data_IF_234188683849
#
_entry.id   IF_234188683849
#
_cell.length_a   1.000
_cell.length_b   1.000
_cell.length_c   1.000
_cell.angle_alpha   90.00
_cell.angle_beta   90.00
_cell.angle_gamma   90.00
#
_symmetry.space_group_name_H-M   'P 1'
#
loop_
_entity.id
_entity.type
_entity.pdbx_description
1 polymer ?
#
# COMPACT_ATOMS: atom_id res chain seq x y z
N UNK A 1 42.25 87.56 -2.22
CA UNK A 1 40.80 87.34 -2.91
C UNK A 1 40.26 86.58 -2.43
N UNK A 2 39.44 86.26 -1.39
CA UNK A 2 37.86 84.95 -1.70
C UNK A 2 37.14 84.84 -2.57
N UNK A 3 36.94 83.69 -3.28
CA UNK A 3 35.62 82.94 -3.11
C UNK A 3 35.65 80.97 -2.87
N UNK A 4 35.23 80.81 -1.69
CA UNK A 4 34.73 79.32 -1.52
C UNK A 4 33.47 79.16 -2.21
N UNK A 5 33.37 77.31 -2.81
CA UNK A 5 31.92 77.65 -3.02
C UNK A 5 31.26 75.65 -3.29
N UNK A 6 31.62 75.08 -2.02
CA UNK A 6 30.96 73.73 -2.08
C UNK A 6 30.12 73.50 -2.57
N UNK A 7 29.72 71.87 -3.06
CA UNK A 7 28.49 71.33 -3.49
C UNK A 7 28.69 70.21 -4.22
N UNK A 8 28.55 68.43 -3.84
CA UNK A 8 28.05 67.64 -2.79
C UNK A 8 27.71 66.40 -3.43
N UNK A 9 28.68 65.71 -2.66
CA UNK A 9 28.28 64.08 -3.35
C UNK A 9 27.06 63.60 -3.71
N UNK A 10 27.18 62.92 -4.23
CA UNK A 10 25.72 62.40 -4.58
C UNK A 10 25.87 60.48 -5.29
N UNK A 11 25.77 60.10 -4.35
CA UNK A 11 25.75 58.07 -4.31
C UNK A 11 24.41 58.12 -5.67
N UNK A 12 24.71 57.39 -6.07
CA UNK A 12 23.69 57.17 -7.40
C UNK A 12 23.82 55.48 -7.75
N UNK A 13 23.33 54.65 -7.35
CA UNK A 13 22.96 53.22 -7.34
C UNK A 13 22.59 52.16 -8.28
N UNK A 14 23.61 51.54 -8.87
CA UNK A 14 23.17 50.48 -9.90
C UNK A 14 21.74 50.02 -9.54
N UNK A 15 20.98 50.29 -10.38
CA UNK A 15 19.63 49.74 -10.72
C UNK A 15 19.97 47.96 -11.28
N UNK A 16 20.28 47.12 -10.80
CA UNK A 16 19.70 45.87 -11.55
C UNK A 16 18.68 45.63 -11.47
N UNK A 17 18.18 45.19 -12.79
CA UNK A 17 17.22 44.93 -13.56
C UNK A 17 17.22 43.41 -13.15
N UNK A 18 15.97 43.19 -11.84
CA UNK A 18 15.95 41.23 -11.38
C UNK A 18 15.68 40.71 -12.02
N UNK A 19 15.49 40.31 -13.75
CA UNK A 19 14.25 39.62 -14.42
C UNK A 19 14.12 38.65 -13.46
N UNK A 20 13.07 38.62 -12.29
CA UNK A 20 12.73 37.13 -11.45
C UNK A 20 11.84 36.59 -12.60
N UNK A 21 12.32 35.84 -13.07
CA UNK A 21 11.99 34.14 -14.12
C UNK A 21 11.13 33.88 -13.04
N UNK A 22 9.87 33.41 -14.11
CA UNK A 22 8.82 33.05 -13.40
C UNK A 22 9.23 31.22 -12.78
N UNK A 23 9.62 31.09 -11.34
CA UNK A 23 9.15 29.54 -10.88
C UNK A 23 7.59 29.60 -10.27
N UNK A 24 6.61 29.21 -11.34
CA UNK A 24 6.09 28.47 -10.99
C UNK A 24 5.74 27.74 -10.03
N UNK A 25 5.84 28.21 -8.39
CA UNK A 25 6.20 27.04 -7.28
C UNK A 25 4.11 26.48 -7.84
N UNK A 26 3.80 25.42 -8.22
CA UNK A 26 2.57 24.71 -8.01
C UNK A 26 2.35 24.38 -6.46
N UNK A 27 1.70 25.49 -5.83
CA UNK A 27 1.19 25.12 -4.84
C UNK A 27 0.68 23.97 -4.19
N UNK A 28 1.13 23.01 -3.85
CA UNK A 28 0.82 21.92 -3.40
C UNK A 28 -0.42 21.45 -1.96
N UNK A 29 -0.46 22.57 -1.78
CA UNK A 29 -0.57 23.37 -0.61
C UNK A 29 -2.59 23.37 -0.20
N UNK A 30 -3.17 22.38 -0.95
CA UNK A 30 -4.71 22.28 -0.96
C UNK A 30 -4.51 20.79 -1.67
N UNK A 31 -3.54 19.83 -2.10
CA UNK A 31 -4.03 18.65 -2.18
C UNK A 31 -3.82 17.54 -1.21
N UNK A 32 -4.98 16.68 -1.00
CA UNK A 32 -4.82 15.48 -0.04
C UNK A 32 -5.92 15.01 0.34
N UNK A 33 -6.96 15.81 0.31
CA UNK A 33 -8.80 15.32 0.75
C UNK A 33 -9.06 14.08 0.24
N UNK A 34 -8.87 12.81 1.16
CA UNK A 34 -9.85 11.69 0.95
C UNK A 34 -8.82 10.42 0.11
N UNK A 35 -7.60 11.21 0.05
CA UNK A 35 -6.55 10.28 -0.48
C UNK A 35 -5.93 9.10 0.27
N UNK A 36 -5.84 9.61 1.35
CA UNK A 36 -5.51 8.40 2.73
C UNK A 36 -6.55 7.71 2.96
N UNK A 37 -7.62 8.21 2.74
CA UNK A 37 -8.73 7.38 3.61
C UNK A 37 -9.26 6.49 2.19
N UNK A 38 -9.36 7.18 1.02
CA UNK A 38 -9.74 6.29 -0.60
C UNK A 38 -8.38 5.09 -0.33
N UNK A 39 -7.25 5.20 -0.27
CA UNK A 39 -6.00 4.72 -0.41
C UNK A 39 -6.06 3.58 0.43
N UNK A 40 -6.24 3.72 2.03
CA UNK A 40 -6.16 2.78 2.97
C UNK A 40 -7.19 1.72 3.02
N UNK A 41 -8.91 1.91 2.47
CA UNK A 41 -10.23 1.39 2.31
C UNK A 41 -9.67 0.30 1.26
N UNK A 42 -9.18 1.19 -0.05
CA UNK A 42 -8.62 -0.11 -1.11
C UNK A 42 -8.08 -1.02 -0.65
N UNK A 43 -6.93 -0.50 0.04
CA UNK A 43 -6.05 -1.57 0.45
C UNK A 43 -6.73 -2.77 1.59
N UNK A 44 -7.67 -2.13 2.27
CA UNK A 44 -8.28 -3.14 3.58
C UNK A 44 -9.35 -4.44 2.91
N UNK A 45 -9.87 -3.08 1.67
CA UNK A 45 -10.86 -4.22 1.05
C UNK A 45 -10.23 -5.53 0.34
N UNK A 46 -8.67 -5.58 0.13
CA UNK A 46 -8.25 -6.19 -1.12
C UNK A 46 -7.39 -7.25 0.51
N UNK A 47 -7.45 -6.90 1.27
CA UNK A 47 -7.06 -7.78 2.90
C UNK A 47 -7.98 -8.76 3.00
N UNK A 48 -9.15 -7.93 2.61
CA UNK A 48 -9.90 -9.30 3.54
C UNK A 48 -10.86 -10.36 2.30
N UNK A 49 -10.24 -9.77 1.00
CA UNK A 49 -10.07 -10.75 -0.14
C UNK A 49 -9.23 -12.02 0.04
N UNK A 50 -7.90 -11.26 0.18
CA UNK A 50 -6.48 -11.96 0.33
C UNK A 50 -6.97 -13.31 2.11
N UNK A 51 -7.36 -12.56 3.18
CA UNK A 51 -8.19 -13.28 3.80
C UNK A 51 -8.80 -14.91 3.29
N UNK A 52 -9.92 -14.23 2.24
CA UNK A 52 -10.48 -15.70 2.32
C UNK A 52 -10.03 -16.55 1.45
N UNK A 53 -9.38 -15.60 0.17
CA UNK A 53 -8.82 -16.56 -0.28
C UNK A 53 -7.33 -17.26 0.22
N UNK A 54 -6.57 -17.15 1.08
CA UNK A 54 -5.38 -17.72 2.50
C UNK A 54 -6.81 -18.85 3.09
N UNK A 55 -7.96 -18.46 3.60
CA UNK A 55 -8.53 -19.60 4.63
C UNK A 55 -9.04 -20.46 3.41
N UNK A 56 -9.60 -20.54 2.21
CA UNK A 56 -9.99 -21.21 1.02
C UNK A 56 -8.67 -22.17 1.02
N UNK A 57 -7.55 -21.91 0.29
CA UNK A 57 -6.37 -22.47 0.08
C UNK A 57 -5.66 -23.09 1.27
N UNK A 58 -5.68 -22.88 2.25
CA UNK A 58 -5.40 -23.57 3.87
C UNK A 58 -6.29 -24.97 4.14
N UNK A 59 -7.60 -24.59 3.70
CA UNK A 59 -8.85 -25.72 4.19
C UNK A 59 -8.62 -26.68 3.25
N UNK A 60 -8.76 -26.39 1.64
CA UNK A 60 -8.61 -27.30 0.93
C UNK A 60 -7.23 -28.14 0.55
N UNK A 61 -6.23 -27.34 1.15
CA UNK A 61 -4.41 -28.05 1.38
C UNK A 61 -4.99 -29.24 2.56
N UNK A 62 -5.26 -28.52 3.29
CA UNK A 62 -5.54 -29.58 4.64
C UNK A 62 -6.16 -30.44 4.22
N UNK A 63 -7.40 -30.31 3.76
CA UNK A 63 -8.73 -31.56 2.92
C UNK A 63 -7.46 -32.83 2.60
N UNK A 64 -7.17 -32.47 1.13
CA UNK A 64 -6.30 -33.53 0.60
C UNK A 64 -5.35 -33.80 1.20
N UNK A 65 -4.91 -33.20 2.34
CA UNK A 65 -3.95 -34.19 2.97
C UNK A 65 -4.46 -35.03 4.00
N UNK A 66 -6.02 -34.96 4.48
CA UNK A 66 -6.97 -35.65 5.25
C UNK A 66 -7.18 -36.83 4.59
N UNK A 67 -7.44 -36.87 2.75
CA UNK A 67 -7.95 -37.45 1.93
C UNK A 67 -6.22 -38.82 1.34
N UNK A 68 -5.27 -38.31 1.83
CA UNK A 68 -3.99 -38.82 1.47
C UNK A 68 -4.01 -39.79 2.71
N UNK A 69 -4.66 -39.71 4.04
CA UNK A 69 -4.33 -40.18 4.95
C UNK A 69 -5.30 -41.85 5.26
N UNK A 70 -6.28 -41.51 3.84
CA UNK A 70 -7.60 -42.69 4.45
C UNK A 70 -7.04 -43.66 3.81
N UNK A 71 -6.88 -45.24 4.43
CA UNK A 71 -6.61 -46.11 3.86
C UNK A 71 -7.42 -46.66 2.32
N UNK A 72 -7.15 -47.34 1.45
CA UNK A 72 -7.67 -48.19 0.22
C UNK A 72 -9.08 -48.55 1.34
N UNK A 73 -10.57 -48.44 0.88
CA UNK A 73 -11.21 -49.27 1.40
C UNK A 73 -11.35 -50.37 0.42
N UNK A 74 -11.54 -51.12 0.22
CA UNK A 74 -12.48 -52.29 -0.41
C UNK A 74 -13.67 -52.03 -0.49
N UNK A 75 -13.96 -52.01 -1.66
CA UNK A 75 -15.75 -51.68 -2.63
C UNK A 75 -16.69 -52.13 -1.41
N UNK A 76 -17.40 -51.17 -0.53
CA UNK A 76 -18.33 -52.12 -0.37
C UNK A 76 -19.79 -51.09 -0.78
N UNK A 77 -20.63 -51.62 -1.24
CA UNK A 77 -22.11 -51.04 -1.67
C UNK A 77 -22.52 -50.40 -0.52
N UNK A 78 -22.66 -49.31 0.55
CA UNK A 78 -23.78 -48.25 0.70
C UNK A 78 -23.80 -47.36 -0.03
N UNK A 79 -25.30 -47.13 0.56
CA UNK A 79 -26.18 -45.65 0.87
C UNK A 79 -25.50 -44.57 1.45
N UNK A 80 -25.38 -43.38 0.83
CA UNK A 80 -25.05 -42.64 1.81
C UNK A 80 -25.29 -41.76 2.10
N UNK A 81 -25.69 -41.03 3.24
CA UNK A 81 -26.46 -39.58 3.52
C UNK A 81 -25.39 -38.67 3.49
N UNK A 82 -25.79 -37.16 2.50
CA UNK A 82 -25.02 -35.94 2.41
C UNK A 82 -24.61 -35.01 3.70
N UNK A 83 -23.04 -35.08 3.90
CA UNK A 83 -22.93 -33.97 4.37
C UNK A 83 -20.94 -34.02 4.37
N UNK A 84 -20.55 -34.67 3.52
CA UNK A 84 -18.99 -34.67 3.35
C UNK A 84 -18.61 -34.26 1.96
N UNK A 85 -19.52 -34.67 0.83
CA UNK A 85 -19.63 -34.39 -0.27
C UNK A 85 -19.65 -33.12 -1.20
N UNK A 86 -20.03 -32.09 -0.41
CA UNK A 86 -20.58 -30.69 -0.57
C UNK A 86 -18.95 -30.12 -0.58
N UNK A 87 -18.05 -30.29 0.40
CA UNK A 87 -16.34 -29.74 0.69
C UNK A 87 -15.60 -30.64 -0.60
N UNK A 88 -16.17 -31.70 -0.21
CA UNK A 88 -15.29 -32.67 -1.07
C UNK A 88 -15.03 -32.33 -3.19
N UNK A 89 -16.36 -31.78 -3.26
CA UNK A 89 -16.25 -31.76 -4.72
C UNK A 89 -15.81 -29.97 -4.75
N UNK A 90 -16.32 -29.04 -3.65
CA UNK A 90 -15.64 -27.79 -3.77
C UNK A 90 -14.11 -27.71 -3.73
N UNK A 91 -13.31 -28.45 -2.86
CA UNK A 91 -12.28 -28.19 -3.20
C UNK A 91 -11.48 -29.13 -4.35
N UNK A 92 -11.74 -30.28 -5.07
CA UNK A 92 -11.45 -31.03 -5.85
C UNK A 92 -11.72 -30.22 -7.47
N UNK A 93 -13.11 -29.57 -7.39
CA UNK A 93 -13.42 -28.50 -8.80
C UNK A 93 -12.64 -27.65 -8.19
N UNK A 94 -12.12 -26.49 -7.49
CA UNK A 94 -10.89 -25.74 -7.51
C UNK A 94 -9.84 -26.02 -7.59
N UNK A 95 -9.40 -26.98 -6.93
CA UNK A 95 -8.03 -27.23 -7.27
C UNK A 95 -7.78 -28.80 -7.20
N UNK A 96 -6.96 -29.26 -8.73
CA UNK A 96 -7.01 -30.11 -9.46
C UNK A 96 -6.55 -31.30 -8.63
N UNK A 97 -5.80 -31.05 -7.36
CA UNK A 97 -4.69 -31.84 -6.68
C UNK A 97 -3.44 -31.20 -5.64
N UNK A 98 -3.37 -31.72 -4.84
CA UNK A 98 -2.59 -31.61 -3.23
C UNK A 98 -1.52 -30.44 -3.82
N UNK A 99 -0.82 -30.09 -5.28
CA UNK A 99 0.32 -29.91 -5.52
C UNK A 99 -0.49 -28.20 -5.78
N UNK A 100 -1.31 -28.07 -6.56
CA UNK A 100 -2.00 -26.77 -7.15
C UNK A 100 -2.64 -26.38 -5.63
N UNK A 101 -3.11 -27.05 -4.53
CA UNK A 101 -3.46 -26.44 -3.49
C UNK A 101 -2.41 -25.93 -2.21
N UNK A 102 -1.38 -26.80 -2.01
CA UNK A 102 -0.15 -26.45 -1.88
C UNK A 102 0.65 -24.71 -2.14
N UNK A 103 0.39 -25.10 -4.10
CA UNK A 103 1.10 -23.56 -4.74
C UNK A 103 -0.01 -22.58 -4.50
N UNK A 104 -1.64 -22.74 -4.42
CA UNK A 104 -2.46 -21.55 -3.94
C UNK A 104 -2.35 -21.04 -2.25
N UNK A 105 -2.04 -22.11 -1.30
CA UNK A 105 -2.05 -21.85 -0.24
C UNK A 105 -0.60 -20.82 -0.31
N UNK A 106 0.39 -21.57 -0.85
CA UNK A 106 1.77 -20.23 -0.54
C UNK A 106 1.58 -19.50 -0.79
N UNK A 107 0.96 -19.20 -2.39
CA UNK A 107 0.60 -18.30 -3.08
C UNK A 107 -0.44 -17.01 -2.33
N UNK A 108 -1.12 -17.76 -1.68
CA UNK A 108 -2.18 -16.60 -0.85
C UNK A 108 -1.47 -16.07 0.42
N UNK A 109 -0.96 -16.91 1.40
CA UNK A 109 -0.04 -16.39 2.01
C UNK A 109 1.05 -15.03 1.75
N UNK A 110 2.17 -15.14 0.40
CA UNK A 110 2.50 -14.38 0.41
C UNK A 110 1.93 -13.39 -0.23
N UNK A 111 0.48 -13.37 -0.81
CA UNK A 111 -0.44 -11.32 -1.13
C UNK A 111 -1.01 -11.69 0.20
N UNK A 112 -1.31 -12.09 1.07
CA UNK A 112 -1.89 -11.80 2.30
C UNK A 112 -1.08 -10.64 2.92
N UNK A 113 0.37 -11.13 3.27
CA UNK A 113 1.23 -11.09 3.72
C UNK A 113 1.90 -10.13 3.26
N UNK A 114 2.00 -9.36 2.03
CA UNK A 114 1.87 -8.18 1.24
C UNK A 114 1.30 -6.98 1.10
N UNK A 115 -0.09 -7.76 1.57
CA UNK A 115 -1.43 -6.30 1.55
C UNK A 115 -1.19 -5.97 2.56
N UNK A 116 -0.73 -6.86 3.81
CA UNK A 116 -1.10 -6.01 5.37
C UNK A 116 0.35 -5.38 5.39
N UNK A 117 1.30 -5.45 4.93
CA UNK A 117 2.93 -4.62 5.09
C UNK A 117 2.81 -3.27 3.82
N UNK A 118 2.09 -3.39 2.77
CA UNK A 118 1.41 -2.70 2.19
C UNK A 118 0.39 -1.11 3.02
N UNK A 119 -0.42 -2.08 3.62
CA UNK A 119 -1.54 -1.35 4.48
C UNK A 119 -0.62 -0.96 5.49
N UNK A 120 0.38 -1.45 6.26
CA UNK A 120 1.54 -0.66 6.95
C UNK A 120 2.39 0.51 6.62
N UNK A 121 2.39 0.08 5.68
CA UNK A 121 3.35 1.17 4.58
C UNK A 121 2.52 2.55 4.30
N UNK A 122 1.19 2.68 3.99
CA UNK A 122 0.49 3.69 3.64
C UNK A 122 -0.11 4.55 5.02
N UNK A 123 0.15 3.19 6.45
CA UNK A 123 -0.31 4.05 7.46
C UNK A 123 1.41 4.48 7.78
N UNK A 124 2.43 4.59 7.98
CA UNK A 124 3.65 5.18 8.49
C UNK A 124 3.96 6.34 7.47
N UNK A 125 3.09 6.25 6.27
CA UNK A 125 3.43 7.57 5.61
C UNK A 125 2.63 8.74 6.16
N UNK A 126 1.52 8.75 6.85
CA UNK A 126 0.76 9.57 7.34
C UNK A 126 1.54 9.71 8.69
N UNK A 127 2.55 10.99 8.98
CA UNK A 127 3.57 11.12 9.44
C UNK A 127 3.02 11.37 11.17
N UNK A 128 2.12 12.64 10.89
CA UNK A 128 1.18 12.56 12.21
C UNK A 128 0.31 12.22 12.74
N UNK A 129 -0.32 11.27 12.28
CA UNK A 129 -1.57 10.37 12.62
C UNK A 129 -2.42 11.04 12.56
N UNK A 130 -3.09 12.46 11.59
CA UNK A 130 -3.59 12.86 11.37
C UNK A 130 -4.79 12.34 10.57
N UNK A 131 -4.80 11.28 9.74
CA UNK A 131 -5.78 10.34 8.60
C UNK A 131 -5.81 11.31 7.61
N UNK A 132 -4.90 11.65 7.36
CA UNK A 132 -4.65 12.71 5.47
C UNK A 132 -3.58 12.79 5.26
N UNK A 133 -3.28 13.28 4.35
CA UNK A 133 -1.69 13.30 3.63
C UNK A 133 -1.85 15.11 3.06
N UNK A 134 -1.13 15.10 3.81
CA UNK A 134 -0.71 16.91 3.12
C UNK A 134 0.28 16.74 2.10
N UNK A 135 0.70 17.84 1.63
CA UNK A 135 1.39 17.58 0.53
C UNK A 135 2.90 17.53 0.25
N UNK A 136 3.58 17.20 1.61
CA UNK A 136 4.84 16.46 1.87
C UNK A 136 4.94 15.15 2.02
N UNK A 137 3.85 14.38 2.72
CA UNK A 137 3.88 13.14 2.47
C UNK A 137 3.15 12.52 1.56
N UNK A 138 2.59 12.99 1.00
CA UNK A 138 2.10 12.63 -0.53
C UNK A 138 2.96 12.49 -1.33
N UNK A 139 3.72 13.69 -1.56
CA UNK A 139 5.10 13.73 -2.31
C UNK A 139 5.80 12.54 -1.95
N UNK A 140 6.02 12.71 -0.51
CA UNK A 140 6.79 11.28 0.13
C UNK A 140 6.87 9.85 -0.33
N UNK A 141 5.28 9.13 -0.06
CA UNK A 141 5.11 7.51 -0.15
C UNK A 141 4.91 7.92 -1.85
N UNK A 142 4.78 8.95 -2.82
CA UNK A 142 4.70 8.74 -4.04
C UNK A 142 5.84 8.19 -4.16
N UNK A 143 7.09 9.32 -4.05
CA UNK A 143 8.80 8.84 -4.25
C UNK A 143 9.06 7.55 -3.49
N UNK A 144 8.68 7.49 -2.41
CA UNK A 144 9.30 6.21 -1.70
C UNK A 144 8.81 4.47 -2.66
N UNK A 145 7.78 4.96 -3.07
CA UNK A 145 7.01 3.81 -4.12
C UNK A 145 7.27 4.00 -5.51
N UNK A 146 8.10 4.92 -5.98
CA UNK A 146 8.72 5.29 -7.09
C UNK A 146 7.63 5.64 -8.66
N UNK A 147 6.39 6.30 -8.03
CA UNK A 147 5.28 6.68 -8.59
C UNK A 147 6.16 8.02 -8.88
N UNK A 148 5.60 8.42 -10.07
CA UNK A 148 6.07 9.75 -10.59
C UNK A 148 5.12 10.47 -10.25
N UNK A 149 5.52 11.97 -9.37
CA UNK A 149 5.20 12.59 -9.11
C UNK A 149 4.46 13.82 -10.02
N UNK A 150 3.02 13.54 -10.21
CA UNK A 150 2.43 14.72 -11.15
C UNK A 150 1.74 15.68 -10.32
N UNK A 151 1.75 16.81 -11.08
CA UNK A 151 0.87 18.12 -10.44
C UNK A 151 -0.75 17.03 -11.05
N UNK A 152 -1.96 16.93 -10.41
CA UNK A 152 -2.90 15.95 -9.83
C UNK A 152 -3.74 16.53 -9.36
N UNK A 153 -5.03 16.34 -9.71
CA UNK A 153 -5.96 16.60 -8.41
C UNK A 153 -5.86 15.36 -7.33
N UNK A 154 -6.96 14.93 -6.30
CA UNK A 154 -6.79 13.99 -5.48
C UNK A 154 -7.18 12.10 -5.81
N UNK A 155 -7.88 12.47 -7.09
CA UNK A 155 -8.77 11.26 -7.52
C UNK A 155 -7.38 10.81 -8.41
N UNK A 156 -6.78 11.23 -9.43
CA UNK A 156 -5.91 11.32 -10.28
C UNK A 156 -4.34 10.16 -9.83
N UNK A 157 -4.40 11.40 -8.07
CA UNK A 157 -3.29 10.58 -7.21
C UNK A 157 -3.50 9.36 -6.40
N UNK A 158 -4.86 9.38 -5.83
CA UNK A 158 -5.78 8.52 -5.22
C UNK A 158 -5.33 6.97 -6.43
N UNK A 159 -5.87 7.65 -7.71
CA UNK A 159 -5.88 5.57 -8.99
C UNK A 159 -4.19 5.29 -8.99
N UNK A 160 -3.08 6.25 -9.36
CA UNK A 160 -2.17 5.72 -9.22
C UNK A 160 -1.42 5.26 -7.90
N UNK A 161 -1.75 5.62 -6.63
CA UNK A 161 -1.50 4.75 -5.46
C UNK A 161 -2.66 3.38 -5.29
N UNK A 162 -3.50 3.73 -5.50
CA UNK A 162 -4.09 1.85 -5.64
C UNK A 162 -3.77 1.20 -7.48
N UNK A 163 -3.18 1.93 -8.41
CA UNK A 163 -2.86 0.92 -9.39
C UNK A 163 -1.04 0.54 -8.67
N UNK A 164 -0.56 1.42 -8.14
CA UNK A 164 0.42 0.91 -7.68
C UNK A 164 0.77 -0.09 -7.06
N UNK A 165 -0.28 -0.46 -5.93
CA UNK A 165 -0.36 -1.32 -4.92
C UNK A 165 -1.11 -2.71 -5.64
N UNK A 166 -2.04 -2.56 -6.30
CA UNK A 166 -2.55 -3.48 -7.07
C UNK A 166 -1.34 -4.00 -8.00
N UNK A 167 -0.42 -3.63 -9.01
CA UNK A 167 0.48 -3.99 -9.70
C UNK A 167 1.76 -4.40 -8.33
N UNK A 168 2.22 -4.09 -7.50
CA UNK A 168 3.10 -4.78 -6.30
C UNK A 168 3.02 -5.76 -5.47
N UNK A 169 1.20 -5.85 -5.32
CA UNK A 169 0.64 -7.51 -4.61
C UNK A 169 0.52 -8.08 -6.20
N UNK A 170 0.18 -7.98 -7.15
CA UNK A 170 0.14 -9.10 -8.28
C UNK A 170 1.42 -9.68 -8.69
N UNK A 171 2.62 -8.75 -8.59
CA UNK A 171 3.72 -9.14 -8.73
C UNK A 171 4.46 -10.15 -7.76
N UNK A 172 3.90 -10.44 -6.42
CA UNK A 172 4.41 -10.71 -4.97
C UNK A 172 5.90 -9.55 -4.84
N UNK A 173 5.95 -8.56 -4.79
CA UNK A 173 7.27 -7.48 -4.85
C UNK A 173 7.20 -7.04 -3.33
N UNK A 174 8.17 -7.68 -2.36
CA UNK A 174 8.33 -7.59 -0.80
C UNK A 174 9.19 -6.70 -1.27
N UNK A 175 10.14 -6.38 -2.12
CA UNK A 175 11.48 -5.51 -2.18
C UNK A 175 11.07 -4.10 -2.08
N UNK A 176 10.00 -3.86 -2.91
CA UNK A 176 9.46 -2.37 -3.53
C UNK A 176 9.06 -2.09 -1.82
N UNK A 177 8.26 -2.86 -1.39
CA UNK A 177 7.40 -2.30 0.14
C UNK A 177 8.98 -1.93 1.13
N UNK A 178 10.09 -3.28 1.42
CA UNK A 178 10.83 -2.58 2.32
C UNK A 178 11.58 -1.41 1.92
N UNK A 179 12.13 -1.47 0.66
CA UNK A 179 12.33 -0.37 0.31
C UNK A 179 12.22 1.82 0.35
N UNK A 180 10.46 1.08 -0.24
CA UNK A 180 9.70 1.98 0.04
C UNK A 180 9.47 2.77 1.43
N UNK A 181 9.81 1.73 2.44
CA UNK A 181 9.67 2.25 4.30
C UNK A 181 10.59 2.12 4.87
N UNK A 182 12.14 1.86 4.05
CA UNK A 182 13.69 2.57 4.36
C UNK A 182 13.91 4.00 3.97
N UNK A 183 13.47 4.36 2.96
CA UNK A 183 12.97 5.58 2.38
C UNK A 183 12.19 6.42 3.39
N UNK A 184 11.21 6.11 3.96
CA UNK A 184 9.97 6.63 4.81
C UNK A 184 11.29 6.78 6.15
N UNK A 185 11.67 6.00 6.39
CA UNK A 185 12.39 5.89 7.76
C UNK A 185 13.41 6.65 7.75
N UNK A 186 14.10 7.04 6.26
CA UNK A 186 15.38 7.64 6.17
C UNK A 186 14.58 9.12 6.49
N UNK A 187 13.46 9.36 6.37
CA UNK A 187 12.62 10.63 5.92
C UNK A 187 12.14 11.29 7.82
N UNK A 188 12.01 9.73 8.58
CA UNK A 188 11.96 10.58 9.79
C UNK A 188 10.83 10.35 10.24
N UNK A 189 9.74 9.48 9.30
CA UNK A 189 8.75 8.55 9.59
C UNK A 189 8.85 7.74 10.46
N UNK A 190 7.81 6.82 11.02
CA UNK A 190 7.49 5.88 12.38
C UNK A 190 6.46 5.15 12.18
N UNK A 191 6.41 3.79 12.79
CA UNK A 191 5.68 3.03 13.08
C UNK A 191 5.11 3.66 14.50
N UNK A 192 3.63 4.00 14.40
CA UNK A 192 3.41 4.66 15.64
C UNK A 192 2.53 3.73 16.69
N UNK A 193 1.69 3.97 17.35
CA UNK A 193 0.81 3.08 18.35
C UNK A 193 -0.55 2.96 17.59
N UNK A 194 -0.75 4.75 17.10
CA UNK A 194 -2.26 4.64 16.01
C UNK A 194 -2.12 3.52 15.02
N UNK A 195 -0.90 3.78 14.22
CA UNK A 195 -0.46 2.55 13.16
C UNK A 195 -0.93 1.14 13.63
N UNK A 196 -0.53 0.92 14.86
CA UNK A 196 -0.25 -0.53 15.75
C UNK A 196 -1.93 -0.55 15.47
N UNK A 197 -2.70 0.22 16.67
CA UNK A 197 -4.25 -0.20 16.23
C UNK A 197 -4.95 0.05 14.96
N UNK A 198 -4.71 0.53 14.10
CA UNK A 198 -5.50 0.37 13.05
C UNK A 198 -5.04 -0.99 12.06
N UNK A 199 -3.67 -1.25 12.44
CA UNK A 199 -3.28 -2.80 12.08
C UNK A 199 -4.03 -3.92 12.71
N UNK A 200 -4.22 -3.58 13.97
CA UNK A 200 -5.12 -4.46 15.07
C UNK A 200 -6.63 -5.07 14.50
N UNK A 201 -7.42 -3.48 13.55
CA UNK A 201 -8.52 -3.96 13.19
C UNK A 201 -8.61 -4.44 11.72
N UNK A 202 -7.22 -4.51 10.95
CA UNK A 202 -7.17 -5.28 9.92
C UNK A 202 -6.76 -6.37 9.74
N UNK A 203 -5.81 -6.72 11.14
CA UNK A 203 -5.65 -8.47 11.46
C UNK A 203 -6.88 -9.04 12.35
N UNK A 204 -7.61 -8.37 12.96
CA UNK A 204 -8.79 -9.11 13.57
C UNK A 204 -7.89 -9.19 14.67
N UNK A 205 -7.40 -8.67 15.46
CA UNK A 205 -6.88 -8.72 16.92
C UNK A 205 -6.83 -7.46 17.65
N UNK A 206 -8.13 -7.60 18.05
CA UNK A 206 -8.91 -6.56 19.15
C UNK A 206 -8.83 -6.94 20.26
#
# INVERSE_FOLDING_TARGET
MYRLGSRKRALGFTGGLVVALLTGGMSWAAIGNGVFQGFLHHIARQIDRDKVDFAVAESCTSWFYEQLKKPVRPDVKRLSFVTEEDRSDACAGRYPGINEARQAFAHSQSTLSLSLTFYQLALVADRDDDEHYDAGELRDIMASLNVAPLPGDDLQLLAKLKRKFDDVREAVEFTILTDSMQVLYNKGYRFTDADQAAMGRVTGES
#
